data_IF_374023445391
#
_entry.id   IF_374023445391
#
_cell.length_a   1.000
_cell.length_b   1.000
_cell.length_c   1.000
_cell.angle_alpha   90.00
_cell.angle_beta   90.00
_cell.angle_gamma   90.00
#
_symmetry.space_group_name_H-M   'P 1'
#
loop_
_entity.id
_entity.type
_entity.pdbx_description
1 polymer ?
#
# COMPACT_ATOMS: atom_id res chain seq x y z
N UNK A 1 -54.62 -29.74 -40.61
CA UNK A 1 -53.86 -28.73 -39.37
C UNK A 1 -52.29 -29.16 -38.81
N UNK A 2 -51.58 -28.68 -39.15
CA UNK A 2 -50.50 -28.25 -38.72
C UNK A 2 -49.88 -27.90 -37.33
N UNK A 3 -49.80 -28.55 -36.56
CA UNK A 3 -48.46 -28.46 -35.02
C UNK A 3 -47.45 -27.70 -35.19
N UNK A 4 -47.28 -26.34 -35.07
CA UNK A 4 -45.96 -25.82 -34.77
C UNK A 4 -45.43 -25.89 -33.42
N UNK A 5 -44.25 -26.60 -33.31
CA UNK A 5 -43.73 -27.02 -32.12
C UNK A 5 -42.98 -25.50 -32.00
N UNK A 6 -43.07 -24.52 -30.44
CA UNK A 6 -42.40 -23.81 -30.44
C UNK A 6 -41.11 -23.97 -29.77
N UNK A 7 -40.21 -24.19 -30.00
CA UNK A 7 -38.90 -24.23 -29.64
C UNK A 7 -38.16 -22.99 -28.89
N UNK A 8 -38.96 -23.12 -27.76
CA UNK A 8 -38.20 -21.97 -26.74
C UNK A 8 -36.89 -22.07 -26.25
N UNK A 9 -35.97 -21.05 -26.98
CA UNK A 9 -34.22 -21.36 -26.96
C UNK A 9 -34.54 -20.48 -25.09
N UNK A 10 -34.15 -21.31 -24.14
CA UNK A 10 -33.66 -20.91 -22.72
C UNK A 10 -32.03 -20.37 -23.17
N UNK A 11 -31.81 -18.99 -23.40
CA UNK A 11 -30.39 -18.72 -23.42
C UNK A 11 -30.29 -18.55 -21.70
N UNK A 12 -29.23 -19.47 -21.22
CA UNK A 12 -29.03 -19.42 -19.93
C UNK A 12 -28.08 -18.13 -20.02
N UNK A 13 -28.39 -17.07 -19.96
CA UNK A 13 -27.14 -15.97 -19.57
C UNK A 13 -26.47 -16.51 -18.24
N UNK A 14 -25.53 -17.36 -18.51
CA UNK A 14 -24.43 -17.74 -17.38
C UNK A 14 -23.40 -16.24 -17.45
N UNK A 15 -23.93 -16.07 -16.36
CA UNK A 15 -22.89 -14.49 -15.33
C UNK A 15 -22.06 -15.46 -15.11
N UNK A 16 -20.80 -15.43 -15.53
CA UNK A 16 -19.53 -15.80 -15.68
C UNK A 16 -19.00 -14.88 -14.71
N UNK A 17 -19.17 -14.94 -13.64
CA UNK A 17 -18.57 -14.04 -12.24
C UNK A 17 -17.22 -14.15 -12.53
N UNK A 18 -16.51 -13.60 -13.12
CA UNK A 18 -14.94 -13.14 -13.24
C UNK A 18 -14.55 -12.77 -12.14
N UNK A 19 -13.74 -14.18 -12.04
CA UNK A 19 -13.13 -13.75 -10.70
C UNK A 19 -12.39 -12.61 -10.52
N UNK A 20 -11.74 -11.65 -10.42
CA UNK A 20 -11.59 -10.05 -10.63
C UNK A 20 -9.93 -10.57 -10.66
N UNK A 21 -9.22 -10.22 -11.43
CA UNK A 21 -7.99 -10.79 -12.00
C UNK A 21 -6.83 -9.97 -11.00
N UNK A 22 -5.91 -10.20 -10.50
CA UNK A 22 -5.14 -9.00 -9.94
C UNK A 22 -4.36 -8.49 -10.54
N UNK A 23 -3.99 -6.67 -10.70
CA UNK A 23 -3.63 -6.14 -11.55
C UNK A 23 -2.43 -6.57 -11.37
N UNK A 24 -1.57 -7.06 -10.81
CA UNK A 24 0.04 -7.73 -10.73
C UNK A 24 -0.26 -8.88 -10.60
N UNK A 25 0.60 -9.95 -11.40
CA UNK A 25 1.05 -11.20 -11.46
C UNK A 25 2.16 -11.51 -11.03
N UNK A 26 2.34 -13.29 -10.93
CA UNK A 26 3.49 -13.77 -10.17
C UNK A 26 4.60 -13.91 -11.37
N UNK A 27 5.84 -13.03 -11.09
CA UNK A 27 6.60 -12.97 -11.64
C UNK A 27 6.72 -11.08 -11.90
N UNK A 28 5.75 -10.49 -11.98
CA UNK A 28 5.51 -9.08 -11.84
C UNK A 28 6.94 -8.60 -10.87
N UNK A 29 7.67 -7.72 -11.55
CA UNK A 29 8.66 -6.76 -11.02
C UNK A 29 8.05 -5.05 -10.71
N UNK A 30 7.65 -4.36 -9.27
CA UNK A 30 7.25 -3.64 -9.42
C UNK A 30 8.05 -2.58 -8.97
N UNK A 31 8.12 -1.45 -9.36
CA UNK A 31 9.35 -0.30 -8.77
C UNK A 31 8.13 1.02 -8.33
N UNK A 32 8.02 1.38 -7.14
CA UNK A 32 7.63 2.20 -6.22
C UNK A 32 8.63 3.43 -6.69
N UNK A 33 8.50 4.54 -7.48
CA UNK A 33 9.58 5.60 -8.06
C UNK A 33 8.86 6.71 -7.61
N UNK A 34 9.64 7.15 -6.24
CA UNK A 34 9.17 8.57 -5.61
C UNK A 34 9.87 9.61 -4.74
N UNK A 35 9.49 10.07 -4.09
CA UNK A 35 10.26 11.04 -2.97
C UNK A 35 10.45 10.61 -1.81
N UNK A 36 10.65 10.88 -0.68
CA UNK A 36 10.72 10.91 1.10
C UNK A 36 9.60 9.92 1.35
N UNK A 37 8.39 9.92 0.98
CA UNK A 37 6.88 9.39 1.19
C UNK A 37 6.69 8.37 0.66
N UNK A 38 7.06 7.93 -0.74
CA UNK A 38 7.71 6.72 -0.97
C UNK A 38 8.83 5.61 -0.37
N UNK A 39 10.12 6.46 0.05
CA UNK A 39 11.42 5.80 0.75
C UNK A 39 10.90 5.60 1.69
N UNK A 40 9.85 6.31 2.85
CA UNK A 40 9.34 5.82 4.03
C UNK A 40 8.58 4.60 4.21
N UNK A 41 8.05 4.33 2.62
CA UNK A 41 7.55 2.76 2.69
C UNK A 41 5.95 2.65 3.04
N UNK A 42 5.20 3.10 3.93
CA UNK A 42 4.26 3.25 4.42
C UNK A 42 3.32 2.71 3.59
N UNK A 43 2.25 3.30 2.71
CA UNK A 43 2.02 2.69 1.42
C UNK A 43 1.76 1.40 0.31
N UNK A 44 2.62 1.80 0.20
CA UNK A 44 3.38 0.17 -0.70
C UNK A 44 3.60 -0.94 0.06
N UNK A 45 4.22 -0.69 1.11
CA UNK A 45 4.52 -1.82 2.01
C UNK A 45 2.90 -2.66 1.96
N UNK A 46 1.97 -1.77 2.82
CA UNK A 46 0.35 -2.36 2.80
C UNK A 46 -0.05 -3.06 1.28
N UNK A 47 0.63 -1.75 0.33
CA UNK A 47 0.11 -2.76 -0.75
C UNK A 47 0.82 -4.12 -0.83
N UNK A 48 2.21 -4.04 -0.46
CA UNK A 48 3.26 -5.32 -0.58
C UNK A 48 2.12 -6.72 0.05
N UNK A 49 2.07 -5.90 1.52
CA UNK A 49 1.50 -6.96 2.75
C UNK A 49 0.16 -7.29 1.97
N UNK A 50 -0.97 -6.54 1.27
CA UNK A 50 -2.10 -7.03 0.97
C UNK A 50 -2.37 -8.23 -0.42
N UNK A 51 -0.86 -8.00 -1.47
CA UNK A 51 -0.75 -8.83 -1.98
C UNK A 51 -0.07 -10.44 -1.97
N UNK A 52 0.54 -10.59 -0.63
CA UNK A 52 1.58 -11.41 -0.45
C UNK A 52 -0.04 -12.48 0.77
N UNK A 53 -0.67 -11.72 1.08
CA UNK A 53 -1.84 -12.04 1.74
C UNK A 53 -2.31 -12.81 1.06
N UNK A 54 -2.87 -12.00 0.11
CA UNK A 54 -4.07 -12.61 -0.64
C UNK A 54 -3.89 -13.37 -1.97
N UNK A 55 -2.63 -13.36 -2.44
CA UNK A 55 -2.08 -13.96 -3.66
C UNK A 55 -0.63 -14.85 -3.25
N UNK A 56 -0.88 -16.02 -1.58
CA UNK A 56 0.31 -16.45 -1.65
C UNK A 56 0.97 -17.29 -2.67
N UNK A 57 0.34 -17.37 -3.79
CA UNK A 57 0.78 -18.31 -4.85
C UNK A 57 1.21 -17.84 -6.20
N UNK A 58 1.77 -16.70 -6.05
CA UNK A 58 1.65 -15.31 -6.67
C UNK A 58 2.97 -14.62 -6.54
N UNK A 59 3.71 -14.91 -6.22
CA UNK A 59 5.24 -13.72 -5.96
C UNK A 59 5.13 -12.98 -6.85
N UNK A 60 5.36 -11.76 -6.21
CA UNK A 60 5.46 -10.37 -6.99
C UNK A 60 6.24 -9.84 -6.03
N UNK A 61 7.68 -9.32 -6.99
CA UNK A 61 8.60 -8.44 -6.38
C UNK A 61 8.19 -7.15 -6.32
N UNK A 62 8.11 -6.32 -5.11
CA UNK A 62 7.75 -4.75 -5.01
C UNK A 62 9.25 -4.30 -4.57
N UNK A 63 9.53 -3.47 -5.05
CA UNK A 63 10.67 -2.50 -4.70
C UNK A 63 10.63 -1.10 -4.38
N UNK A 64 11.17 -1.26 -3.34
CA UNK A 64 11.16 0.42 -3.41
C UNK A 64 12.08 1.57 -3.99
N UNK A 65 11.69 2.12 -4.87
CA UNK A 65 12.50 3.14 -5.41
C UNK A 65 12.19 4.41 -5.36
N UNK A 66 11.84 5.05 -3.53
CA UNK A 66 12.18 6.50 -3.50
C UNK A 66 13.53 6.79 -2.94
N UNK A 67 13.46 8.33 -3.27
CA UNK A 67 14.64 9.27 -2.80
C UNK A 67 14.39 9.73 -1.71
N UNK A 68 14.27 10.12 -0.68
CA UNK A 68 14.13 11.13 0.16
C UNK A 68 14.58 12.73 -0.47
N UNK A 69 13.48 13.60 -0.66
CA UNK A 69 14.31 14.82 -1.29
C UNK A 69 14.32 15.03 -2.63
N UNK A 70 13.77 13.97 -3.39
CA UNK A 70 13.89 13.65 -4.86
C UNK A 70 12.73 14.58 -5.53
N UNK A 71 12.79 15.26 -6.43
CA UNK A 71 12.13 16.08 -7.74
C UNK A 71 12.39 15.11 -9.20
N UNK A 72 11.42 15.24 -10.01
CA UNK A 72 11.65 14.62 -11.20
C UNK A 72 12.70 14.96 -11.72
N UNK A 73 13.61 15.50 -11.48
CA UNK A 73 14.83 15.56 -12.43
C UNK A 73 15.99 14.81 -11.30
N UNK A 74 15.78 14.35 -10.30
CA UNK A 74 16.59 13.74 -9.68
C UNK A 74 15.89 12.16 -9.53
N UNK A 75 14.85 11.79 -10.43
CA UNK A 75 14.55 10.55 -10.74
C UNK A 75 15.42 10.55 -11.84
N UNK A 76 14.99 11.36 -13.11
CA UNK A 76 15.91 11.33 -14.39
C UNK A 76 17.34 10.63 -14.10
N UNK A 77 18.21 11.37 -13.20
CA UNK A 77 19.26 11.32 -13.56
C UNK A 77 19.99 9.67 -12.83
N UNK A 78 19.11 9.38 -11.86
CA UNK A 78 19.11 7.72 -10.86
C UNK A 78 18.67 7.02 -11.69
N UNK A 79 17.75 7.08 -13.29
CA UNK A 79 16.20 6.18 -13.87
C UNK A 79 17.55 5.12 -13.97
N UNK A 80 18.95 5.13 -14.55
CA UNK A 80 19.60 3.47 -15.14
C UNK A 80 19.63 2.76 -14.07
N UNK A 81 20.55 3.65 -12.97
CA UNK A 81 21.24 3.23 -12.02
C UNK A 81 20.43 2.43 -10.81
N UNK A 82 19.21 3.27 -10.65
CA UNK A 82 18.45 3.08 -9.54
C UNK A 82 17.42 2.42 -9.56
N UNK A 83 16.50 2.70 -10.74
CA UNK A 83 15.17 2.25 -11.16
C UNK A 83 15.05 0.87 -12.25
N UNK A 84 16.20 1.30 -13.05
CA UNK A 84 16.00 0.25 -13.99
C UNK A 84 17.15 -0.77 -13.99
N UNK A 85 17.48 -0.83 -13.16
CA UNK A 85 18.92 -1.56 -13.12
C UNK A 85 17.86 -3.10 -12.49
N UNK A 86 16.92 -2.59 -11.71
CA UNK A 86 15.73 -3.86 -11.32
C UNK A 86 14.92 -4.27 -12.01
N UNK A 87 15.02 -4.29 -13.37
CA UNK A 87 14.26 -4.46 -14.76
C UNK A 87 12.94 -5.39 -14.53
N UNK A 88 12.26 -3.69 -13.85
CA UNK A 88 10.87 -3.55 -13.58
C UNK A 88 10.01 -3.76 -14.98
N UNK A 89 8.98 -4.69 -14.34
CA UNK A 89 7.68 -4.71 -15.74
C UNK A 89 6.24 -3.62 -15.21
N UNK A 90 6.63 -3.14 -13.91
CA UNK A 90 5.51 -2.04 -13.70
C UNK A 90 6.66 -0.87 -12.67
N UNK A 91 6.10 0.39 -12.94
CA UNK A 91 6.49 1.08 -12.48
C UNK A 91 4.96 2.44 -11.84
N UNK A 92 5.25 2.46 -10.75
CA UNK A 92 4.01 3.09 -10.14
C UNK A 92 5.02 4.50 -9.76
N UNK A 93 4.25 5.31 -10.29
CA UNK A 93 5.22 6.91 -9.71
C UNK A 93 4.53 7.92 -9.56
N UNK A 94 5.25 8.58 -8.15
CA UNK A 94 4.28 9.78 -7.26
C UNK A 94 5.63 10.55 -6.67
N UNK A 95 5.45 11.96 -7.59
CA UNK A 95 6.18 12.84 -7.71
C UNK A 95 5.25 14.66 -7.07
N UNK A 96 5.98 15.49 -6.62
CA UNK A 96 5.34 16.82 -7.34
C UNK A 96 5.72 17.49 -5.60
N UNK A 97 5.59 17.00 -4.39
CA UNK A 97 5.63 17.63 -3.08
C UNK A 97 6.82 18.38 -3.48
N UNK A 98 8.43 17.83 -3.72
CA UNK A 98 9.10 18.73 -4.06
C UNK A 98 9.60 19.54 -5.08
N UNK A 99 8.79 19.23 -5.71
CA UNK A 99 8.89 19.80 -7.34
C UNK A 99 8.18 21.43 -7.40
N UNK A 100 7.12 21.22 -6.39
CA UNK A 100 6.62 22.76 -6.33
C UNK A 100 7.60 23.75 -5.65
N UNK A 101 8.64 23.19 -5.23
CA UNK A 101 9.38 23.88 -4.60
C UNK A 101 9.02 24.94 -3.12
N UNK A 102 8.72 24.24 -2.31
CA UNK A 102 8.03 25.02 -1.14
C UNK A 102 8.85 26.18 -0.29
N UNK A 103 9.95 26.08 -0.52
CA UNK A 103 10.87 27.54 -0.16
C UNK A 103 10.86 28.73 -0.76
N UNK A 104 9.50 28.41 -2.21
CA UNK A 104 9.23 30.00 -3.18
C UNK A 104 8.19 30.21 -1.83
N UNK A 105 6.79 29.60 -0.85
CA UNK A 105 5.91 30.00 -0.14
C UNK A 105 6.08 30.48 1.42
N UNK A 106 5.65 31.36 1.56
CA UNK A 106 5.69 31.97 3.05
C UNK A 106 4.35 31.34 3.80
N UNK A 107 4.34 32.36 5.01
CA UNK A 107 3.20 31.98 5.54
C UNK A 107 2.01 32.52 5.44
N UNK A 108 1.98 33.56 4.59
CA UNK A 108 1.07 34.07 3.61
C UNK A 108 0.96 34.71 2.25
N UNK A 109 0.29 34.90 1.48
CA UNK A 109 -0.08 35.12 0.28
C UNK A 109 0.95 35.88 -0.33
N UNK A 110 2.20 35.83 -1.11
CA UNK A 110 2.39 36.71 -2.16
C UNK A 110 2.19 37.75 -3.16
N UNK A 111 2.30 39.06 -3.49
CA UNK A 111 2.14 39.38 -4.90
C UNK A 111 3.38 39.85 -5.59
N UNK A 112 4.40 38.89 -5.07
CA UNK A 112 5.41 39.76 -5.43
C UNK A 112 5.89 38.66 -7.12
N UNK A 113 6.06 39.20 -7.78
CA UNK A 113 6.22 39.10 -9.67
C UNK A 113 7.33 37.85 -9.37
N UNK A 114 8.21 38.34 -9.00
CA UNK A 114 9.83 37.05 -8.94
C UNK A 114 9.42 35.70 -8.26
N UNK A 115 8.63 36.13 -6.86
CA UNK A 115 8.28 34.80 -6.26
C UNK A 115 7.05 34.08 -6.98
N UNK A 116 6.05 34.28 -8.25
CA UNK A 116 4.80 33.96 -8.80
C UNK A 116 5.68 33.45 -9.79
N UNK A 117 6.78 33.75 -10.84
CA UNK A 117 6.95 33.35 -11.77
C UNK A 117 8.19 32.47 -11.13
N UNK A 118 8.95 32.12 -9.97
CA UNK A 118 9.60 31.19 -9.41
C UNK A 118 8.70 30.04 -9.46
N UNK A 119 7.67 30.25 -8.86
CA UNK A 119 6.47 29.26 -8.58
C UNK A 119 5.76 28.46 -9.62
N UNK A 120 5.66 29.27 -10.84
CA UNK A 120 4.83 29.09 -11.87
C UNK A 120 6.39 28.38 -12.97
N UNK A 121 7.49 28.27 -13.11
CA UNK A 121 8.32 28.15 -13.57
C UNK A 121 8.78 26.70 -13.11
N UNK A 122 8.62 26.71 -11.87
CA UNK A 122 8.82 25.12 -10.73
C UNK A 122 7.77 24.13 -11.37
N UNK A 123 6.63 24.53 -11.27
CA UNK A 123 5.59 23.96 -11.88
C UNK A 123 5.62 23.52 -13.23
N UNK A 124 5.80 24.48 -14.49
CA UNK A 124 6.47 23.98 -15.60
C UNK A 124 7.51 22.78 -15.72
N UNK A 125 8.74 23.33 -14.60
CA UNK A 125 9.95 22.59 -15.15
C UNK A 125 9.03 20.90 -14.71
N UNK A 126 8.11 20.82 -13.45
CA UNK A 126 7.64 19.60 -13.32
C UNK A 126 6.72 18.79 -14.27
N UNK A 127 6.30 19.64 -14.99
CA UNK A 127 5.16 18.82 -15.93
C UNK A 127 6.33 18.50 -16.93
N UNK A 128 6.91 18.78 -17.77
CA UNK A 128 7.85 18.58 -18.41
C UNK A 128 9.25 17.47 -18.57
N UNK A 129 9.47 17.69 -16.91
CA UNK A 129 10.56 16.41 -16.37
C UNK A 129 9.82 14.94 -16.22
N UNK A 130 8.33 15.03 -15.40
CA UNK A 130 7.08 14.09 -15.36
C UNK A 130 6.91 13.51 -16.52
N UNK A 131 6.79 14.26 -17.34
CA UNK A 131 6.25 13.59 -19.03
C UNK A 131 7.46 12.76 -19.58
N UNK A 132 8.28 13.32 -19.28
CA UNK A 132 9.70 13.06 -19.81
C UNK A 132 10.05 11.65 -19.14
N UNK A 133 9.69 11.24 -17.69
CA UNK A 133 10.07 9.83 -17.17
C UNK A 133 8.99 8.98 -17.38
N UNK A 134 7.16 9.42 -17.48
CA UNK A 134 6.76 8.30 -18.48
C UNK A 134 6.89 8.14 -19.43
N UNK A 135 7.21 8.67 -20.42
CA UNK A 135 7.77 8.19 -21.90
C UNK A 135 9.09 7.43 -21.91
N UNK A 136 10.02 7.59 -20.69
CA UNK A 136 10.89 6.72 -20.64
C UNK A 136 10.90 5.21 -20.19
N UNK A 137 9.44 4.84 -19.52
CA UNK A 137 8.89 3.77 -18.81
C UNK A 137 8.04 3.32 -20.23
N UNK A 138 7.14 3.90 -21.21
CA UNK A 138 6.63 3.54 -21.85
C UNK A 138 7.40 3.10 -22.53
N UNK A 139 8.46 3.97 -23.59
CA UNK A 139 9.19 3.63 -24.66
C UNK A 139 10.08 2.31 -24.53
N UNK A 140 10.14 1.21 -23.33
CA UNK A 140 11.04 0.55 -22.66
C UNK A 140 9.78 -0.36 -22.66
N UNK A 141 8.43 -0.84 -22.70
CA UNK A 141 7.51 -1.43 -22.52
C UNK A 141 7.16 -1.68 -21.35
N UNK A 142 7.42 -0.49 -20.40
CA UNK A 142 7.47 -0.88 -18.76
C UNK A 142 5.96 -0.55 -18.30
N UNK A 143 4.67 -1.12 -18.22
CA UNK A 143 3.18 -0.46 -17.85
C UNK A 143 3.83 0.54 -16.67
N UNK A 144 2.92 1.73 -16.55
CA UNK A 144 2.92 2.69 -15.31
C UNK A 144 1.53 2.98 -15.69
N UNK A 145 1.63 3.09 -13.84
CA UNK A 145 0.58 3.68 -13.02
C UNK A 145 1.21 4.99 -12.46
N UNK A 146 -0.30 5.84 -12.92
CA UNK A 146 0.32 7.20 -12.31
C UNK A 146 -0.58 7.43 -10.57
N UNK A 147 0.35 8.47 -9.84
CA UNK A 147 -0.13 8.78 -8.82
C UNK A 147 -0.21 9.93 -8.50
N UNK A 148 -1.23 11.14 -8.11
CA UNK A 148 -1.90 12.12 -8.18
C UNK A 148 -0.76 12.25 -6.61
N UNK A 149 0.13 13.38 -6.45
CA UNK A 149 0.68 13.69 -5.61
C UNK A 149 -0.05 13.78 -4.04
N UNK A 150 0.38 13.62 -2.58
CA UNK A 150 -0.32 13.72 -1.54
C UNK A 150 -0.69 15.10 -1.24
N UNK A 151 -1.56 15.98 -0.37
CA UNK A 151 -1.54 17.07 -0.03
C UNK A 151 -0.68 17.32 0.88
N UNK A 152 -0.26 19.03 0.80
CA UNK A 152 0.28 19.18 1.78
C UNK A 152 -0.79 19.96 3.18
N UNK A 153 -0.34 19.79 4.21
CA UNK A 153 -1.38 19.93 4.86
C UNK A 153 -1.43 21.52 4.97
N UNK A 154 -1.83 22.63 4.70
CA UNK A 154 -1.90 23.86 4.67
C UNK A 154 -3.04 24.36 5.58
N UNK A 155 -3.98 23.90 6.24
CA UNK A 155 -4.86 24.13 7.09
C UNK A 155 -5.21 23.65 8.72
N UNK A 156 -4.33 22.48 8.52
CA UNK A 156 -4.38 22.22 10.57
C UNK A 156 -4.06 23.40 11.30
N UNK A 157 -4.55 23.42 12.60
CA UNK A 157 -3.83 24.46 13.51
C UNK A 157 -2.58 23.67 14.52
N UNK A 158 -1.75 23.57 13.52
CA UNK A 158 -0.51 23.04 14.58
C UNK A 158 0.90 23.77 14.23
N UNK A 159 1.66 23.32 15.12
CA UNK A 159 2.91 24.14 15.58
C UNK A 159 3.90 24.76 14.33
N UNK A 160 4.33 23.46 13.68
CA UNK A 160 5.14 23.98 12.45
C UNK A 160 3.82 25.07 11.35
N UNK A 161 4.95 25.62 11.23
CA UNK A 161 4.77 26.79 10.24
C UNK A 161 3.86 26.65 8.17
N UNK A 162 3.20 27.15 8.20
CA UNK A 162 2.88 26.89 7.37
C UNK A 162 3.59 27.91 5.93
N UNK A 163 3.46 26.93 4.92
CA UNK A 163 3.61 27.29 3.52
C UNK A 163 2.59 27.64 2.33
N UNK A 164 1.69 28.68 2.58
CA UNK A 164 0.57 29.15 2.07
C UNK A 164 0.57 28.93 0.88
N UNK A 165 -0.51 28.23 -0.01
CA UNK A 165 -0.25 28.10 -1.57
C UNK A 165 0.27 26.57 -1.95
N UNK A 166 1.01 25.81 -1.25
CA UNK A 166 1.56 24.87 -1.53
C UNK A 166 0.83 23.52 -1.89
N UNK A 167 -0.01 23.62 -1.68
CA UNK A 167 -1.65 22.51 -1.31
C UNK A 167 -2.15 22.98 -2.92
N UNK A 168 -2.43 23.86 -3.53
CA UNK A 168 -2.96 24.44 -4.79
C UNK A 168 -1.89 24.36 -5.57
N UNK A 169 -1.01 24.58 -5.13
CA UNK A 169 0.46 23.90 -6.41
C UNK A 169 0.43 22.36 -6.65
N UNK A 170 0.19 21.54 -5.32
CA UNK A 170 -0.13 20.34 -5.73
C UNK A 170 -1.53 19.50 -6.55
N UNK A 171 -2.21 20.07 -6.31
CA UNK A 171 -3.35 20.46 -6.81
C UNK A 171 -3.08 20.56 -8.20
N UNK A 172 -2.66 21.39 -8.65
CA UNK A 172 -2.08 21.61 -10.28
C UNK A 172 -1.24 20.95 -10.55
N UNK A 173 -0.44 20.56 -10.05
CA UNK A 173 0.74 18.82 -10.29
C UNK A 173 -0.49 17.24 -10.36
N UNK A 174 -1.36 17.36 -9.08
CA UNK A 174 -2.44 16.54 -9.17
C UNK A 174 -3.38 16.58 -11.00
N UNK A 175 -4.04 17.32 -11.09
CA UNK A 175 -4.62 17.68 -12.73
C UNK A 175 -3.62 17.71 -13.25
N UNK A 176 -2.39 18.24 -13.42
CA UNK A 176 -1.07 17.66 -14.97
C UNK A 176 -1.35 15.84 -14.86
N UNK A 177 -0.96 14.94 -13.80
CA UNK A 177 -0.87 13.80 -13.88
C UNK A 177 -2.34 13.40 -14.18
N UNK A 178 -3.26 14.00 -14.17
CA UNK A 178 -4.81 13.61 -14.58
C UNK A 178 -4.52 13.23 -16.61
N UNK A 179 -4.18 14.82 -16.81
CA UNK A 179 -3.92 14.98 -18.04
C UNK A 179 -2.91 14.02 -18.89
N UNK A 180 -1.65 13.57 -18.10
CA UNK A 180 -0.93 12.32 -18.87
C UNK A 180 -1.72 11.38 -18.84
N UNK A 181 -2.41 10.46 -17.41
CA UNK A 181 -3.36 9.54 -17.51
C UNK A 181 -4.34 9.63 -18.81
N UNK A 182 -4.65 10.78 -18.77
CA UNK A 182 -5.85 10.68 -19.99
C UNK A 182 -5.06 10.76 -21.83
N UNK A 183 -3.71 11.29 -21.41
CA UNK A 183 -2.58 11.40 -23.00
C UNK A 183 -2.44 10.04 -23.17
N UNK A 184 -1.79 9.30 -22.21
CA UNK A 184 -1.32 7.71 -22.70
C UNK A 184 -2.29 6.84 -22.36
N UNK A 185 -3.78 7.02 -21.50
CA UNK A 185 -4.45 5.74 -21.25
C UNK A 185 -3.71 5.07 -20.40
N UNK A 186 -3.27 5.94 -19.40
CA UNK A 186 -2.70 4.84 -17.69
C UNK A 186 -3.49 5.31 -16.75
N UNK A 187 -3.33 4.07 -15.72
CA UNK A 187 -4.40 4.05 -14.79
C UNK A 187 -3.69 4.94 -13.61
N UNK A 188 -4.49 5.99 -12.97
CA UNK A 188 -4.32 6.92 -11.95
C UNK A 188 -5.15 6.98 -10.80
N UNK A 189 -4.04 6.68 -9.56
CA UNK A 189 -4.72 6.84 -8.39
C UNK A 189 -4.77 8.33 -7.85
N UNK A 190 -5.51 8.52 -7.15
CA UNK A 190 -6.33 10.37 -7.04
C UNK A 190 -5.61 10.11 -5.15
N UNK A 191 -4.46 9.97 -4.90
CA UNK A 191 -4.22 10.32 -3.33
C UNK A 191 -4.58 11.77 -3.31
N UNK A 192 -4.50 12.87 -3.87
CA UNK A 192 -4.88 14.19 -3.64
C UNK A 192 -6.24 14.52 -2.92
N UNK A 193 -7.20 14.11 -3.91
CA UNK A 193 -8.99 13.71 -3.73
C UNK A 193 -9.13 13.50 -2.29
N UNK A 194 -8.86 12.17 -2.17
CA UNK A 194 -9.55 11.30 -1.37
C UNK A 194 -8.52 12.10 0.47
N UNK A 195 -7.09 12.12 0.08
CA UNK A 195 -6.57 12.43 1.67
C UNK A 195 -7.25 14.27 1.97
N UNK A 196 -7.25 15.30 0.70
CA UNK A 196 -7.65 16.60 0.94
C UNK A 196 -9.26 16.39 1.66
N UNK A 197 -10.19 15.63 1.05
CA UNK A 197 -11.70 15.43 1.45
C UNK A 197 -11.52 14.85 2.67
N UNK A 198 -10.77 13.85 3.33
CA UNK A 198 -11.18 13.23 4.91
C UNK A 198 -10.75 14.20 5.81
N UNK A 199 -9.00 15.06 5.34
CA UNK A 199 -8.64 16.21 6.32
C UNK A 199 -9.54 16.98 6.47
N UNK A 200 -10.05 17.28 5.66
CA UNK A 200 -11.14 18.51 5.63
C UNK A 200 -12.08 18.40 6.10
N UNK A 201 -12.57 16.92 6.70
CA UNK A 201 -13.76 16.73 7.29
C UNK A 201 -13.13 16.58 8.83
N UNK A 202 -12.42 15.85 8.89
CA UNK A 202 -11.89 15.91 10.22
C UNK A 202 -11.47 17.26 10.79
N UNK A 203 -11.22 18.09 9.92
CA UNK A 203 -10.72 19.92 10.64
C UNK A 203 -11.94 20.30 11.23
N UNK A 204 -12.96 20.10 10.34
CA UNK A 204 -14.20 20.70 10.37
C UNK A 204 -14.93 20.18 12.26
N UNK A 205 -14.08 19.52 12.68
CA UNK A 205 -14.65 18.96 13.95
C UNK A 205 -13.65 19.34 15.12
N UNK A 206 -11.85 18.78 14.82
CA UNK A 206 -10.97 19.58 15.94
C UNK A 206 -9.95 19.92 14.75
N UNK A 207 -9.88 21.40 14.36
CA UNK A 207 -8.70 22.02 13.66
C UNK A 207 -7.34 22.37 13.68
N UNK A 208 -6.71 21.01 14.63
CA UNK A 208 -5.43 20.45 15.00
C UNK A 208 -5.44 18.87 14.37
N UNK A 209 -6.64 18.29 13.82
CA UNK A 209 -6.58 16.78 13.80
C UNK A 209 -6.58 16.86 11.87
N UNK A 210 -5.58 15.72 11.31
CA UNK A 210 -4.84 15.85 10.61
C UNK A 210 -4.26 14.50 10.17
N UNK A 211 -4.52 13.77 8.73
CA UNK A 211 -3.95 12.39 8.34
C UNK A 211 -2.48 12.82 8.26
N UNK A 212 -1.99 13.88 8.00
CA UNK A 212 -0.68 14.00 7.47
C UNK A 212 0.36 14.45 8.74
N UNK A 213 1.37 14.19 8.89
CA UNK A 213 2.31 14.33 9.93
C UNK A 213 2.34 15.84 10.68
N UNK A 214 2.78 15.59 11.95
CA UNK A 214 3.00 16.77 12.14
C UNK A 214 3.88 18.08 11.27
N UNK A 215 4.71 17.38 10.40
CA UNK A 215 5.41 18.40 9.47
C UNK A 215 4.44 19.02 8.32
N UNK A 216 3.24 18.51 8.28
CA UNK A 216 2.68 19.08 6.97
C UNK A 216 2.84 18.65 5.54
N UNK A 217 3.58 16.86 5.48
CA UNK A 217 4.24 16.63 4.34
C UNK A 217 3.95 15.37 4.46
N UNK A 218 4.50 14.48 5.48
CA UNK A 218 4.40 13.29 4.85
C UNK A 218 3.18 12.34 5.97
N UNK A 219 2.47 11.83 5.49
CA UNK A 219 1.49 11.07 5.78
C UNK A 219 1.47 9.92 7.02
N UNK A 220 0.68 10.12 8.20
CA UNK A 220 1.05 9.11 9.23
C UNK A 220 0.64 7.71 9.11
N UNK A 221 0.56 7.10 9.70
CA UNK A 221 -0.04 5.73 9.83
C UNK A 221 -1.20 5.32 9.15
N UNK A 222 -2.07 6.22 9.15
CA UNK A 222 -3.46 6.19 8.70
C UNK A 222 -3.56 6.81 7.70
N UNK A 223 -2.79 8.07 7.11
CA UNK A 223 -2.76 8.45 5.89
C UNK A 223 -2.21 7.46 4.67
N UNK A 224 -1.10 7.02 4.96
CA UNK A 224 -1.05 5.29 4.78
C UNK A 224 -1.76 4.34 4.23
N UNK A 225 -2.66 3.98 5.32
CA UNK A 225 -3.82 2.88 4.97
C UNK A 225 -4.68 3.51 3.99
N UNK A 226 -5.42 5.10 4.42
CA UNK A 226 -6.35 5.41 3.57
C UNK A 226 -5.72 5.57 1.69
N UNK A 227 -4.53 5.62 1.28
CA UNK A 227 -3.60 5.76 0.23
C UNK A 227 -3.66 3.96 -0.06
N UNK A 228 -3.03 2.98 0.75
CA UNK A 228 -3.10 1.93 -0.08
C UNK A 228 -4.49 1.20 -0.48
N UNK A 229 -5.67 1.97 0.50
CA UNK A 229 -7.07 1.74 0.29
C UNK A 229 -7.59 2.26 -1.50
N UNK A 230 -7.17 3.54 -1.17
CA UNK A 230 -7.32 4.14 -3.08
C UNK A 230 -6.59 3.55 -3.89
N UNK A 231 -5.43 2.93 -3.56
CA UNK A 231 -4.90 2.09 -4.80
C UNK A 231 -5.71 0.93 -4.99
N UNK A 232 -5.64 0.19 -3.80
CA UNK A 232 -6.53 -1.18 -4.19
C UNK A 232 -8.07 -1.09 -4.81
N UNK A 233 -8.72 0.05 -4.38
CA UNK A 233 -9.79 0.96 -5.05
C UNK A 233 -9.74 0.95 -6.07
N UNK A 234 -8.51 1.72 -6.26
CA UNK A 234 -8.59 2.16 -7.93
C UNK A 234 -8.36 0.85 -9.24
N UNK A 235 -7.51 -0.08 -8.19
CA UNK A 235 -6.89 -1.13 -9.11
C UNK A 235 -7.73 -2.53 -8.91
N UNK A 236 -9.18 -2.29 -8.97
CA UNK A 236 -10.15 -2.97 -8.61
C UNK A 236 -9.55 -4.30 -7.73
N UNK A 237 -8.89 -4.08 -7.29
CA UNK A 237 -8.32 -5.53 -5.75
C UNK A 237 -9.79 -5.66 -5.75
N UNK A 238 -9.65 -7.27 -5.41
CA UNK A 238 -10.18 -8.45 -4.46
C UNK A 238 -10.93 -8.16 -3.42
N UNK A 239 -11.82 -8.54 -2.91
CA UNK A 239 -12.52 -8.05 -1.55
C UNK A 239 -12.55 -9.24 -0.91
N UNK A 240 -12.91 -10.34 -1.34
CA UNK A 240 -12.65 -11.54 -0.66
C UNK A 240 -11.79 -12.53 0.01
N UNK A 241 -11.15 -12.62 0.75
CA UNK A 241 -10.30 -13.42 1.66
C UNK A 241 -10.80 -15.11 1.45
N UNK A 242 -11.93 -15.38 2.02
CA UNK A 242 -13.08 -16.69 1.66
C UNK A 242 -14.21 -16.30 1.52
N UNK A 243 -15.15 -17.14 1.35
CA UNK A 243 -16.74 -16.76 1.48
C UNK A 243 -16.91 -18.73 2.14
N UNK A 244 -17.31 -18.67 2.93
CA UNK A 244 -18.03 -20.03 3.33
C UNK A 244 -19.54 -19.71 3.87
N UNK A 245 -20.02 -20.47 3.25
CA UNK A 245 -21.58 -20.69 3.21
C UNK A 245 -21.89 -21.95 3.42
N UNK A 246 -22.55 -21.98 4.43
CA UNK A 246 -23.25 -23.37 5.33
C UNK A 246 -24.58 -23.71 5.37
N UNK A 247 -25.55 -24.17 4.58
CA UNK A 247 -27.48 -24.69 4.53
C UNK A 247 -27.39 -25.46 5.39
N UNK A 248 -27.97 -25.53 6.70
CA UNK A 248 -28.38 -26.17 7.50
C UNK A 248 -29.80 -26.60 6.93
N UNK A 249 -30.18 -27.05 5.65
CA UNK A 249 -31.67 -27.74 5.60
C UNK A 249 -31.30 -28.91 5.40
N UNK A 250 -31.49 -30.23 6.51
CA UNK A 250 -31.60 -31.42 6.01
C UNK A 250 -32.28 -32.28 4.67
N UNK A 251 -32.86 -30.98 4.09
CA UNK A 251 -33.13 -31.37 2.68
C UNK A 251 -31.91 -31.11 1.39
N UNK A 252 -31.89 -29.87 1.88
CA UNK A 252 -30.40 -29.60 1.27
C UNK A 252 -29.50 -28.99 1.11
N UNK A 253 -28.26 -29.58 1.73
CA UNK A 253 -27.13 -29.34 2.35
C UNK A 253 -26.28 -28.81 0.84
N UNK A 254 -26.54 -27.87 0.49
CA UNK A 254 -25.64 -26.58 -0.45
C UNK A 254 -24.69 -26.10 0.34
N UNK A 255 -23.29 -26.48 0.31
CA UNK A 255 -22.19 -25.69 0.29
C UNK A 255 -21.93 -24.83 -0.29
N UNK A 256 -21.93 -23.90 -0.23
CA UNK A 256 -21.02 -23.01 -1.31
C UNK A 256 -19.56 -22.28 -0.83
N UNK A 257 -18.21 -22.71 -1.51
CA UNK A 257 -17.72 -22.29 -0.68
C UNK A 257 -16.57 -21.13 -2.26
N UNK A 258 -16.02 -20.13 -1.64
CA UNK A 258 -15.32 -19.60 -2.59
C UNK A 258 -13.58 -19.00 -2.02
N UNK A 259 -12.84 -19.15 -2.90
CA UNK A 259 -11.23 -18.84 -2.45
C UNK A 259 -11.05 -19.69 -0.99
N UNK A 260 -11.64 -21.02 -0.97
CA UNK A 260 -11.34 -22.17 -0.19
C UNK A 260 -11.47 -23.40 -0.20
N UNK A 261 -11.53 -24.57 0.15
CA UNK A 261 -12.08 -25.97 0.24
C UNK A 261 -12.42 -26.05 1.45
N UNK A 262 -14.19 -26.57 1.53
CA UNK A 262 -14.31 -27.52 2.49
C UNK A 262 -14.47 -28.76 2.47
N UNK A 263 -14.45 -29.04 3.74
CA UNK A 263 -14.11 -30.90 3.68
C UNK A 263 -14.86 -31.11 5.44
N UNK A 264 -15.09 -32.40 5.35
CA UNK A 264 -15.78 -33.11 6.48
C UNK A 264 -16.57 -31.96 7.22
N UNK A 265 -17.61 -31.99 6.42
CA UNK A 265 -18.88 -31.13 7.25
C UNK A 265 -19.37 -32.30 7.53
N UNK A 266 -19.70 -32.34 9.45
CA UNK A 266 -20.01 -33.34 9.92
C UNK A 266 -21.35 -32.20 10.79
N UNK A 267 -22.63 -32.78 10.68
CA UNK A 267 -23.63 -32.63 11.38
C UNK A 267 -23.85 -32.97 12.64
N UNK A 268 -23.67 -32.34 13.60
CA UNK A 268 -24.18 -32.99 15.26
C UNK A 268 -25.56 -32.21 15.72
N UNK A 269 -25.66 -32.88 16.62
CA UNK A 269 -26.78 -32.48 18.05
C UNK A 269 -26.15 -31.00 18.14
N UNK A 270 -26.63 -29.83 17.89
CA UNK A 270 -26.71 -28.93 18.62
C UNK A 270 -25.33 -28.13 17.93
N UNK A 271 -24.72 -28.25 16.48
CA UNK A 271 -23.62 -28.01 16.09
C UNK A 271 -23.04 -28.26 14.80
N UNK A 272 -22.10 -27.82 14.00
CA UNK A 272 -20.88 -28.73 13.35
C UNK A 272 -19.46 -28.50 13.57
N UNK A 273 -18.65 -29.31 12.65
CA UNK A 273 -17.20 -29.74 12.31
C UNK A 273 -17.31 -29.76 11.07
N UNK A 274 -16.55 -28.75 10.70
CA UNK A 274 -15.79 -28.70 9.57
C UNK A 274 -14.17 -28.62 9.24
N UNK A 275 -13.70 -29.13 7.85
CA UNK A 275 -12.36 -28.11 7.81
C UNK A 275 -12.22 -27.36 6.44
N UNK A 276 -11.34 -26.08 6.78
CA UNK A 276 -11.47 -24.95 5.85
C UNK A 276 -10.19 -25.02 5.40
N UNK A 277 -9.43 -24.59 4.03
CA UNK A 277 -8.45 -24.38 3.21
C UNK A 277 -8.78 -23.59 2.67
N UNK A 278 -8.31 -22.44 3.27
CA UNK A 278 -8.39 -20.94 2.53
C UNK A 278 -7.00 -20.79 1.59
N UNK A 279 -7.40 -19.99 0.44
CA UNK A 279 -6.23 -19.62 -0.30
C UNK A 279 -5.40 -18.38 -0.54
N UNK A 280 -6.13 -17.50 0.78
CA UNK A 280 -5.66 -16.24 1.04
C UNK A 280 -5.55 -16.39 2.74
N UNK A 281 -4.82 -14.79 2.74
CA UNK A 281 -5.12 -15.06 4.78
C UNK A 281 -5.47 -13.43 4.73
N UNK A 282 -6.19 -12.98 5.81
CA UNK A 282 -6.63 -12.18 5.71
C UNK A 282 -6.07 -10.72 6.15
N UNK A 283 -6.33 -9.30 5.92
CA UNK A 283 -5.13 -8.44 6.02
C UNK A 283 -5.10 -7.53 7.36
N UNK A 284 -3.73 -7.88 8.19
CA UNK A 284 -3.90 -7.75 9.27
C UNK A 284 -3.35 -6.14 9.85
N UNK A 285 -4.26 -5.61 10.36
CA UNK A 285 -4.04 -4.12 10.99
C UNK A 285 -3.06 -3.58 11.82
N UNK A 286 -1.91 -2.75 11.58
CA UNK A 286 -1.44 -1.99 12.98
C UNK A 286 -2.23 -1.63 13.78
N UNK A 287 -1.72 -1.40 15.19
CA UNK A 287 -2.57 -0.44 16.08
C UNK A 287 -2.32 1.33 15.65
N UNK A 288 -1.48 1.15 15.29
CA UNK A 288 -1.60 3.14 14.35
C UNK A 288 -2.50 2.96 13.21
N UNK A 289 -2.85 2.43 13.01
CA UNK A 289 -3.84 2.41 12.08
C UNK A 289 -5.36 2.83 11.91
N UNK A 290 -5.65 2.44 13.60
CA UNK A 290 -7.20 2.45 14.06
C UNK A 290 -7.72 3.55 13.13
N UNK A 291 -7.42 4.75 13.52
CA UNK A 291 -8.03 5.75 12.71
C UNK A 291 -8.07 6.33 10.86
N UNK A 292 -7.78 5.13 10.73
CA UNK A 292 -7.74 5.23 9.26
C UNK A 292 -8.48 4.29 8.77
N UNK A 293 -9.12 3.12 9.58
CA UNK A 293 -9.92 2.17 9.99
C UNK A 293 -11.56 2.81 9.70
N UNK A 294 -11.58 3.56 10.50
CA UNK A 294 -12.83 4.46 10.87
C UNK A 294 -12.80 5.63 9.58
N UNK A 295 -12.19 5.87 9.02
CA UNK A 295 -11.88 7.06 7.95
C UNK A 295 -12.11 6.24 6.31
N UNK A 296 -12.03 5.23 6.39
CA UNK A 296 -12.38 4.38 5.03
C UNK A 296 -12.52 2.61 5.32
N UNK A 297 -13.47 2.23 4.41
CA UNK A 297 -14.12 0.70 4.87
C UNK A 297 -13.06 -0.16 4.52
N UNK A 298 -11.68 -0.03 5.03
CA UNK A 298 -10.84 -0.86 4.62
C UNK A 298 -10.95 -2.47 4.83
N UNK A 299 -11.69 -3.02 5.81
CA UNK A 299 -11.92 -4.47 6.06
C UNK A 299 -12.98 -5.15 5.57
N UNK A 300 -14.20 -4.14 4.98
CA UNK A 300 -15.19 -4.28 4.52
C UNK A 300 -14.87 -4.54 2.85
N UNK A 301 -14.15 -3.71 2.30
CA UNK A 301 -14.05 -4.14 0.77
C UNK A 301 -12.75 -4.56 0.43
N UNK A 302 -11.68 -4.90 1.30
CA UNK A 302 -10.91 -5.70 1.07
C UNK A 302 -9.68 -6.61 1.44
N UNK A 303 -10.53 -7.34 3.06
CA UNK A 303 -10.34 -8.06 3.91
C UNK A 303 -11.55 -9.03 4.43
N UNK A 304 -12.95 -9.36 3.66
CA UNK A 304 -14.24 -10.06 4.07
C UNK A 304 -13.52 -11.95 3.73
N UNK A 305 -13.57 -12.51 5.23
CA UNK A 305 -13.25 -14.06 5.54
C UNK A 305 -15.11 -14.05 5.81
N UNK A 306 -15.87 -14.25 4.70
CA UNK A 306 -16.89 -14.39 4.90
C UNK A 306 -17.46 -15.67 5.76
N UNK A 307 -18.16 -16.13 6.73
CA UNK A 307 -18.65 -17.29 7.19
C UNK A 307 -20.20 -16.85 7.52
N UNK A 308 -21.38 -18.26 6.41
CA UNK A 308 -22.98 -17.83 6.67
C UNK A 308 -23.40 -18.77 7.15
N UNK A 309 -23.98 -19.05 8.04
CA UNK A 309 -24.45 -20.22 8.72
C UNK A 309 -26.28 -20.07 8.43
N UNK A 310 -26.58 -21.00 7.88
CA UNK A 310 -28.49 -20.56 7.63
C UNK A 310 -28.58 -21.53 8.60
N UNK A 311 -30.22 -21.59 9.23
CA UNK A 311 -31.20 -22.35 9.42
C UNK A 311 -30.48 -22.45 10.87
N UNK A 312 -30.03 -21.39 11.53
CA UNK A 312 -29.51 -21.86 13.35
C UNK A 312 -30.95 -21.24 13.74
N UNK A 313 -31.79 -21.92 15.02
CA UNK A 313 -32.80 -21.98 15.65
C UNK A 313 -32.34 -21.33 17.19
N UNK A 314 -31.42 -22.17 17.65
CA UNK A 314 -31.11 -21.58 18.80
C UNK A 314 -30.58 -20.14 19.05
N UNK A 315 -30.49 -19.65 20.47
CA UNK A 315 -30.46 -18.02 20.49
C UNK A 315 -28.71 -17.64 20.46
N UNK A 316 -27.55 -18.57 20.83
CA UNK A 316 -26.37 -18.85 20.87
C UNK A 316 -25.45 -19.80 20.72
N UNK A 317 -24.63 -19.54 19.66
CA UNK A 317 -23.64 -20.27 18.94
C UNK A 317 -22.41 -19.92 19.70
N UNK A 318 -21.28 -21.00 19.94
CA UNK A 318 -19.77 -20.57 20.02
C UNK A 318 -18.91 -21.27 18.60
N UNK A 319 -18.07 -20.41 18.53
CA UNK A 319 -17.31 -20.42 16.50
C UNK A 319 -15.86 -21.06 17.69
N UNK A 320 -15.36 -21.82 17.87
CA UNK A 320 -13.95 -21.89 17.86
C UNK A 320 -13.12 -22.67 16.22
N UNK A 321 -11.87 -22.30 16.18
CA UNK A 321 -10.90 -22.72 15.09
C UNK A 321 -9.53 -23.35 15.61
N UNK A 322 -9.39 -24.29 15.67
CA UNK A 322 -8.39 -24.99 16.00
C UNK A 322 -8.15 -25.06 17.48
N UNK A 323 -9.62 -25.26 18.45
CA UNK A 323 -9.94 -25.15 19.50
C UNK A 323 -9.57 -23.92 20.24
N UNK A 324 -9.63 -22.83 19.42
CA UNK A 324 -9.47 -21.60 20.19
C UNK A 324 -10.86 -20.88 19.98
N UNK A 325 -11.20 -20.48 20.74
CA UNK A 325 -13.04 -19.96 21.33
C UNK A 325 -12.55 -18.30 20.56
N UNK A 326 -13.27 -18.73 18.91
CA UNK A 326 -13.53 -16.95 18.29
C UNK A 326 -14.34 -15.87 18.55
N UNK A 327 -15.74 -16.84 19.28
CA UNK A 327 -16.53 -15.57 19.95
C UNK A 327 -17.76 -16.39 19.77
N UNK A 328 -19.14 -15.62 20.33
CA UNK A 328 -20.25 -16.16 20.51
C UNK A 328 -20.95 -15.38 19.60
N UNK A 329 -22.18 -15.99 19.01
CA UNK A 329 -22.99 -15.44 17.60
C UNK A 329 -24.86 -15.94 18.22
N UNK A 330 -25.77 -15.53 17.81
CA UNK A 330 -27.10 -15.62 17.53
C UNK A 330 -26.85 -16.04 15.94
N UNK A 331 -28.37 -17.37 15.74
CA UNK A 331 -28.14 -17.45 14.77
C UNK A 331 -28.34 -16.50 13.97
N UNK A 332 -29.25 -15.50 14.18
CA UNK A 332 -29.37 -14.18 13.12
C UNK A 332 -28.10 -13.25 12.92
N UNK A 333 -27.08 -13.26 13.51
CA UNK A 333 -25.78 -12.97 12.76
C UNK A 333 -24.98 -14.17 12.05
N UNK A 334 -25.06 -15.27 12.31
CA UNK A 334 -24.34 -16.53 11.49
C UNK A 334 -25.06 -16.25 10.25
N UNK A 335 -26.58 -16.22 9.97
CA UNK A 335 -27.36 -16.21 8.97
C UNK A 335 -27.46 -14.97 8.11
N UNK A 336 -26.76 -13.67 8.89
CA UNK A 336 -26.31 -12.68 7.91
C UNK A 336 -24.71 -12.55 7.51
N UNK A 337 -24.30 -13.75 8.17
CA UNK A 337 -22.76 -14.04 8.13
C UNK A 337 -21.74 -12.86 8.87
N UNK A 338 -21.19 -13.20 9.72
CA UNK A 338 -20.12 -12.47 9.82
C UNK A 338 -18.66 -12.32 9.28
N UNK A 339 -17.95 -11.79 9.39
CA UNK A 339 -16.35 -11.73 8.68
C UNK A 339 -15.41 -11.98 10.04
N UNK A 340 -14.68 -12.76 9.68
CA UNK A 340 -13.95 -13.41 10.95
C UNK A 340 -12.61 -12.33 10.34
N UNK A 341 -12.44 -12.07 9.47
CA UNK A 341 -10.83 -11.17 9.85
C UNK A 341 -10.94 -9.53 10.15
N UNK A 342 -12.28 -9.94 11.51
CA UNK A 342 -12.26 -8.55 12.63
C UNK A 342 -12.05 -9.76 13.90
N UNK A 343 -11.41 -10.33 13.89
CA UNK A 343 -11.44 -11.68 15.31
C UNK A 343 -9.66 -11.90 14.96
N UNK A 344 -8.69 -10.81 16.00
CA UNK A 344 -7.44 -10.91 15.42
C UNK A 344 -7.01 -12.16 16.29
N UNK A 345 -7.52 -13.35 16.84
CA UNK A 345 -7.15 -14.42 17.74
C UNK A 345 -7.67 -16.07 16.36
N UNK A 346 -8.21 -15.46 15.76
CA UNK A 346 -7.96 -16.57 14.39
C UNK A 346 -6.68 -16.82 14.35
N UNK A 347 -6.52 -17.99 13.73
CA UNK A 347 -5.44 -19.08 13.47
C UNK A 347 -5.04 -18.15 12.05
N UNK A 348 -5.80 -17.93 11.16
CA UNK A 348 -5.55 -17.07 9.91
C UNK A 348 -4.83 -16.04 9.87
N UNK A 349 -5.67 -15.03 11.01
CA UNK A 349 -5.16 -13.76 11.70
C UNK A 349 -3.91 -13.83 12.09
N UNK A 350 -3.34 -14.83 13.10
CA UNK A 350 -2.06 -15.20 13.54
C UNK A 350 -0.94 -15.12 12.44
N UNK A 351 -1.31 -15.98 11.56
CA UNK A 351 -1.02 -16.25 10.49
C UNK A 351 -0.01 -15.08 9.51
N UNK A 352 -1.09 -14.46 9.60
CA UNK A 352 -0.83 -13.15 8.64
C UNK A 352 0.12 -12.27 9.41
N UNK A 353 -0.27 -11.91 10.40
CA UNK A 353 0.91 -11.77 11.31
C UNK A 353 2.49 -11.97 11.30
N UNK A 354 2.74 -13.49 11.41
CA UNK A 354 4.09 -13.74 10.75
C UNK A 354 4.22 -13.27 9.52
N UNK A 355 3.54 -12.95 9.15
CA UNK A 355 3.97 -12.69 7.12
C UNK A 355 4.90 -11.41 7.28
N UNK A 356 3.89 -10.81 7.88
CA UNK A 356 3.70 -9.23 8.36
C UNK A 356 5.01 -9.19 9.22
N UNK A 357 5.67 -10.16 9.88
CA UNK A 357 6.94 -9.44 10.88
C UNK A 357 7.97 -9.57 9.61
N UNK A 358 7.69 -10.83 9.06
CA UNK A 358 8.87 -11.06 7.90
C UNK A 358 8.95 -10.00 7.11
N UNK A 359 8.10 -9.42 6.62
CA UNK A 359 7.91 -8.29 5.59
C UNK A 359 8.42 -7.22 6.20
N UNK A 360 8.02 -6.67 7.75
CA UNK A 360 9.16 -5.83 8.09
C UNK A 360 9.94 -5.98 8.36
N UNK A 361 10.65 -7.26 8.49
CA UNK A 361 12.22 -7.15 8.41
C UNK A 361 13.16 -6.89 6.89
N UNK A 362 12.41 -7.49 6.17
CA UNK A 362 12.53 -7.18 4.58
C UNK A 362 12.54 -5.64 4.30
N UNK A 363 11.54 -5.05 4.85
CA UNK A 363 11.49 -3.54 4.59
C UNK A 363 12.73 -2.46 5.56
N UNK A 364 12.68 -3.13 6.68
CA UNK A 364 14.08 -2.33 7.42
C UNK A 364 15.41 -2.51 6.56
N UNK A 365 15.66 -3.65 5.91
CA UNK A 365 17.03 -3.68 5.12
C UNK A 365 16.61 -3.37 3.80
N UNK A 366 15.77 -3.25 3.41
CA UNK A 366 15.29 -2.20 1.84
C UNK A 366 15.60 -0.49 2.11
N UNK A 367 15.18 -0.10 3.35
CA UNK A 367 15.35 1.00 3.92
C UNK A 367 16.72 1.25 4.15
N UNK A 368 17.76 0.34 5.02
CA UNK A 368 19.01 0.53 4.55
C UNK A 368 19.64 0.72 3.73
N UNK A 369 19.38 -0.06 2.48
CA UNK A 369 19.61 -0.11 0.98
C UNK A 369 19.53 1.46 0.25
N UNK A 370 17.99 2.10 1.00
CA UNK A 370 17.25 3.39 0.33
C UNK A 370 18.78 4.45 1.03
N UNK A 371 18.72 4.28 2.33
CA UNK A 371 19.83 4.94 2.79
C UNK A 371 21.20 5.75 2.38
N UNK A 372 21.82 4.43 1.79
CA UNK A 372 22.64 4.31 1.34
C UNK A 372 22.57 5.24 -0.14
N UNK A 373 21.79 4.90 -0.95
CA UNK A 373 20.96 4.62 -2.28
C UNK A 373 20.82 6.95 -2.31
N UNK A 374 20.25 7.18 -0.89
CA UNK A 374 20.18 8.64 -0.75
C UNK A 374 21.55 9.16 -0.46
N UNK A 375 22.47 8.73 -0.06
CA UNK A 375 23.99 9.66 0.06
C UNK A 375 24.42 9.11 -1.34
N UNK A 376 24.48 8.17 -2.39
CA UNK A 376 24.93 7.88 -3.05
C UNK A 376 25.14 9.27 -4.58
N UNK A 377 23.03 9.43 -4.61
CA UNK A 377 22.87 10.42 -5.29
C UNK A 377 22.74 11.69 -5.33
N UNK A 378 22.61 11.58 -3.84
CA UNK A 378 22.57 13.41 -3.51
C UNK A 378 23.05 13.95 -2.92
N UNK A 379 24.61 13.00 -2.31
CA UNK A 379 25.89 13.64 -1.90
C UNK A 379 27.53 13.36 -2.50
N UNK A 380 27.41 12.00 -2.79
CA UNK A 380 28.70 11.35 -3.60
C UNK A 380 28.44 11.64 -5.18
N UNK A 381 27.42 11.72 -5.81
CA UNK A 381 27.46 12.09 -7.14
C UNK A 381 28.16 13.10 -7.33
N UNK A 382 28.95 13.69 -6.59
CA UNK A 382 29.92 15.05 -6.74
C UNK A 382 31.28 14.48 -6.39
N UNK A 383 31.44 13.56 -6.11
CA UNK A 383 32.91 12.59 -5.16
C UNK A 383 33.42 12.27 -6.40
N UNK A 384 34.73 12.46 -6.61
CA UNK A 384 35.58 12.16 -7.47
C UNK A 384 36.56 10.96 -7.38
N UNK A 385 36.67 11.13 -5.75
CA UNK A 385 37.87 9.99 -4.91
C UNK A 385 37.35 8.14 -5.40
N UNK A 386 37.65 7.46 -4.47
CA UNK A 386 37.27 6.14 -4.55
C UNK A 386 37.07 6.00 -3.68
N UNK A 387 35.36 5.34 -3.93
CA UNK A 387 34.31 4.94 -3.16
C UNK A 387 34.41 3.98 -2.24
N UNK A 388 35.40 2.87 -2.36
CA UNK A 388 35.84 2.01 -1.43
C UNK A 388 36.89 2.33 -0.41
N UNK A 389 37.27 3.43 -0.49
CA UNK A 389 38.24 4.19 0.40
C UNK A 389 37.24 4.18 1.11
N UNK A 390 36.33 4.31 2.66
CA UNK A 390 35.36 4.72 3.55
C UNK A 390 36.32 5.74 4.62
N UNK A 391 37.74 5.85 4.45
CA UNK A 391 37.66 7.14 5.45
C UNK A 391 38.07 8.22 3.90
N UNK A 392 38.42 8.16 3.21
CA UNK A 392 38.52 9.51 2.27
C UNK A 392 36.79 9.59 2.00
N UNK A 393 35.75 8.99 1.80
CA UNK A 393 34.24 8.92 1.79
C UNK A 393 34.31 9.81 2.87
N UNK A 394 34.20 8.65 4.02
CA UNK A 394 33.69 9.90 5.64
C UNK A 394 34.62 11.41 5.79
N UNK A 395 35.50 11.64 5.05
CA UNK A 395 36.10 13.10 5.46
C UNK A 395 35.28 14.03 4.31
N UNK A 396 35.32 13.12 2.78
CA UNK A 396 34.44 14.24 2.41
C UNK A 396 33.28 14.39 2.60
N UNK A 397 32.56 13.58 3.22
CA UNK A 397 30.58 13.79 4.27
C UNK A 397 30.95 14.43 5.52
N UNK A 398 31.90 14.58 5.79
CA UNK A 398 32.04 15.77 7.20
C UNK A 398 32.25 17.13 6.63
N UNK A 399 33.01 17.12 5.67
CA UNK A 399 33.34 18.49 4.76
C UNK A 399 31.71 18.86 4.13
N UNK A 400 31.09 17.88 3.19
CA UNK A 400 29.97 18.17 2.89
C UNK A 400 29.06 18.93 4.23
N UNK A 401 28.97 17.94 4.97
CA UNK A 401 27.98 18.27 6.09
C UNK A 401 28.07 19.73 6.93
N UNK A 402 29.73 20.14 7.26
CA UNK A 402 30.16 21.47 8.20
C UNK A 402 29.36 22.51 6.97
N UNK A 403 29.43 22.04 5.93
CA UNK A 403 29.56 23.17 4.72
C UNK A 403 28.30 23.59 4.27
N UNK A 404 27.47 22.82 4.57
CA UNK A 404 25.70 22.77 3.44
C UNK A 404 24.98 22.49 4.83
N UNK A 405 25.13 21.41 5.94
CA UNK A 405 24.00 21.41 6.61
C UNK A 405 23.61 21.69 7.96
N UNK A 406 25.34 21.60 8.34
CA UNK A 406 25.04 21.87 10.28
C UNK A 406 24.71 22.92 10.41
N UNK A 407 23.99 24.14 9.87
CA UNK A 407 23.23 25.12 10.68
C UNK A 407 21.89 25.04 10.17
N UNK A 408 21.74 24.31 9.47
CA UNK A 408 20.09 23.75 8.61
C UNK A 408 18.70 23.62 9.90
N UNK A 409 18.04 23.20 9.50
CA UNK A 409 17.37 22.71 10.16
C UNK A 409 17.08 20.96 9.94
N UNK A 410 18.00 20.77 8.99
CA UNK A 410 18.13 19.21 8.61
C UNK A 410 19.10 18.69 9.37
N UNK A 411 20.56 19.26 10.06
CA UNK A 411 21.70 19.26 10.83
C UNK A 411 21.64 17.93 11.11
N UNK A 412 20.72 17.56 12.04
CA UNK A 412 20.69 16.03 13.23
C UNK A 412 20.15 15.09 11.35
N UNK A 413 19.04 15.15 11.28
CA UNK A 413 19.21 14.14 9.97
C UNK A 413 20.20 14.22 8.77
N UNK A 414 21.14 14.91 8.29
CA UNK A 414 21.99 14.67 7.14
C UNK A 414 23.28 13.78 8.26
N UNK A 415 23.34 14.14 9.52
CA UNK A 415 24.43 13.54 10.00
C UNK A 415 24.22 12.70 10.22
N UNK A 416 23.19 11.80 11.08
CA UNK A 416 22.39 10.26 11.16
C UNK A 416 22.65 9.64 9.70
N UNK A 417 21.86 10.49 8.53
CA UNK A 417 22.00 9.66 6.98
C UNK A 417 23.77 9.44 6.62
N UNK A 418 24.35 10.36 6.86
CA UNK A 418 26.05 9.91 6.83
C UNK A 418 26.65 8.82 7.38
N UNK A 419 26.31 8.91 8.95
CA UNK A 419 27.11 8.12 9.90
C UNK A 419 26.42 6.82 9.15
N UNK A 420 24.90 6.72 9.16
CA UNK A 420 24.69 5.37 8.52
C UNK A 420 24.85 4.79 7.05
N UNK A 421 25.18 5.62 6.86
CA UNK A 421 26.22 5.27 5.21
C UNK A 421 27.42 4.87 4.99
N UNK A 422 28.22 5.60 6.02
CA UNK A 422 29.39 4.83 6.44
C UNK A 422 29.70 3.66 7.16
N UNK A 423 28.46 3.14 8.06
CA UNK A 423 28.09 1.70 8.66
C UNK A 423 27.64 0.67 7.39
N UNK A 424 27.14 1.19 6.40
CA UNK A 424 26.23 0.14 6.03
C UNK A 424 26.63 0.31 4.62
N UNK A 425 27.41 0.65 3.86
CA UNK A 425 27.86 0.87 2.31
C UNK A 425 28.41 -0.20 1.94
N UNK A 426 29.64 -0.69 3.08
CA UNK A 426 30.41 -2.27 2.77
C UNK A 426 29.40 -3.30 3.22
N UNK A 427 28.22 -3.15 3.77
CA UNK A 427 27.23 -4.67 3.61
C UNK A 427 26.12 -4.24 2.62
N UNK A 428 26.27 -3.66 1.64
CA UNK A 428 24.99 -3.42 0.40
C UNK A 428 24.77 -4.71 0.25
N UNK A 429 25.57 -4.99 -0.26
CA UNK A 429 25.84 -6.67 -1.21
C UNK A 429 24.85 -8.02 -0.37
N UNK A 430 25.61 -8.16 1.16
CA UNK A 430 24.71 -8.48 1.97
C UNK A 430 23.50 -8.53 2.58
N UNK A 431 22.75 -7.03 2.77
CA UNK A 431 21.64 -6.59 2.63
C UNK A 431 20.65 -7.14 1.78
N UNK A 432 21.44 -6.82 0.27
CA UNK A 432 20.72 -7.24 -1.21
C UNK A 432 20.19 -8.83 -1.04
N UNK A 433 21.12 -9.36 -0.33
CA UNK A 433 21.20 -11.02 -0.65
C UNK A 433 20.16 -11.65 0.50
N UNK A 434 20.17 -10.96 1.65
CA UNK A 434 18.95 -10.99 2.54
C UNK A 434 18.20 -10.68 2.28
N UNK A 435 17.53 -9.31 1.41
CA UNK A 435 16.14 -8.83 1.14
C UNK A 435 15.54 -9.63 -0.23
N UNK A 436 16.01 -10.25 -1.11
CA UNK A 436 15.93 -11.40 -2.01
C UNK A 436 15.68 -12.80 -1.26
N UNK A 437 16.51 -13.47 0.09
CA UNK A 437 15.82 -14.60 1.10
C UNK A 437 14.68 -14.21 1.20
N UNK A 438 14.64 -12.76 1.93
CA UNK A 438 13.51 -12.49 2.47
C UNK A 438 12.06 -12.47 2.03
N UNK A 439 12.12 -12.44 0.13
CA UNK A 439 11.32 -12.20 -0.61
C UNK A 439 10.60 -13.67 -0.72
N UNK A 440 11.49 -15.04 -0.84
CA UNK A 440 10.90 -16.77 -0.77
C UNK A 440 10.64 -16.88 0.42
N UNK A 441 10.98 -16.40 1.97
CA UNK A 441 10.65 -16.80 3.29
C UNK A 441 9.20 -16.33 3.15
N UNK A 442 8.89 -14.81 2.80
CA UNK A 442 7.37 -14.68 3.08
C UNK A 442 6.24 -14.95 2.13
N UNK A 443 6.50 -15.52 1.14
CA UNK A 443 5.87 -16.33 0.30
C UNK A 443 5.60 -17.95 0.53
N UNK A 444 6.52 -18.45 1.38
CA UNK A 444 6.20 -19.92 2.19
C UNK A 444 5.73 -19.69 3.49
N UNK A 445 5.73 -18.62 4.31
CA UNK A 445 4.77 -17.98 5.42
C UNK A 445 3.87 -17.95 5.02
N UNK A 446 3.16 -17.51 3.65
CA UNK A 446 2.13 -16.86 3.61
C UNK A 446 0.98 -18.08 3.16
N UNK A 447 1.13 -19.41 2.88
CA UNK A 447 0.43 -20.31 2.22
C UNK A 447 -0.41 -20.74 3.72
N UNK A 448 -1.63 -20.73 3.10
CA UNK A 448 -2.25 -20.99 3.93
C UNK A 448 -2.52 -22.08 4.90
N UNK A 449 -2.76 -22.32 6.07
CA UNK A 449 -3.16 -23.99 6.20
C UNK A 449 -4.52 -24.41 6.53
N UNK A 450 -5.00 -26.00 6.70
CA UNK A 450 -6.24 -26.14 6.79
C UNK A 450 -6.30 -26.11 7.95
N UNK A 451 -7.44 -25.71 8.79
CA UNK A 451 -7.98 -25.54 9.97
C UNK A 451 -9.12 -26.11 9.92
N UNK A 452 -9.96 -26.52 11.45
CA UNK A 452 -10.91 -27.13 11.68
C UNK A 452 -11.82 -26.33 12.93
N UNK A 453 -13.02 -25.73 12.09
CA UNK A 453 -13.89 -24.97 12.50
C UNK A 453 -14.54 -26.33 13.58
N UNK A 454 -15.17 -25.64 14.29
CA UNK A 454 -16.36 -26.07 15.52
C UNK A 454 -17.16 -24.97 15.67
N UNK A 455 -18.42 -25.24 15.62
CA UNK A 455 -19.23 -24.31 16.16
C UNK A 455 -20.35 -24.90 16.85
N UNK A 456 -20.78 -24.86 18.26
CA UNK A 456 -21.63 -25.10 19.22
C UNK A 456 -22.59 -24.18 19.83
N UNK A 457 -24.10 -24.88 19.71
CA UNK A 457 -24.91 -25.10 20.21
C UNK A 457 -24.52 -24.17 22.25
N UNK A 458 -24.73 -23.37 22.77
CA UNK A 458 -24.62 -23.22 23.94
C UNK A 458 -26.00 -22.15 24.41
N UNK A 459 -26.51 -22.50 25.86
CA UNK A 459 -27.30 -22.28 26.29
C UNK A 459 -27.09 -20.95 27.13
#
# INVERSE_FOLDING_TARGET
MKKRQLIILILALGNSLYAQSPLFKAGDRVCFVGNSITAGGGFHHNISLYYTTRFPNQPITFINCGVPGDQCDNVLKRMDSDILIHHPNYAVIKLGMNDVMRKYYGTMPTNNADTLRLRENAINTYKIKFDSIVNIFLKRNIKVILQKPTIYDQTAAIKKENNFGVNDALKTCADYVQTLADKYQLPVVDYWTILNNINTELQKKDAKATIIGKDRVHPGADGHLIMTYQFLKTTNAPKYVAQIIIDNDAKHSNQLSKNCMLKNVEVNKGGFLFKVKEKALPFPIAEEQKLGLELVPFIDDFSVEQLVINHFTANKYEISIDDSLIGSFSGTELSKGINLANYHNTPQYKQANTVKTILNKLWNDEADLRTIAFVDYNTLNSYHGNLNDLESVKTYLDSVYNNKFSKTDFAAYYKAQFEKYIKLSSMRKVLTDEVEKLRVEVYKAAQPFEHQFAIKEVN
#
